data_IF_097920110743
#
_entry.id   IF_097920110743
#
_cell.length_a   1.000
_cell.length_b   1.000
_cell.length_c   1.000
_cell.angle_alpha   90.00
_cell.angle_beta   90.00
_cell.angle_gamma   90.00
#
_symmetry.space_group_name_H-M   'P 1'
#
loop_
_entity.id
_entity.type
_entity.pdbx_description
1 polymer ?
#
# COMPACT_ATOMS: atom_id res chain seq x y z
N UNK A 1 13.58 0.25 -12.42
CA UNK A 1 13.77 1.69 -12.12
C UNK A 1 12.21 2.24 -11.21
N UNK A 2 12.73 3.08 -10.79
CA UNK A 2 11.73 3.88 -9.58
C UNK A 2 12.63 5.11 -9.24
N UNK A 3 11.73 5.97 -9.08
CA UNK A 3 11.61 7.69 -8.56
C UNK A 3 11.25 8.18 -7.59
N UNK A 4 12.27 8.55 -6.59
CA UNK A 4 11.95 9.27 -5.75
C UNK A 4 11.50 11.28 -5.89
N UNK A 5 9.80 11.13 -5.32
CA UNK A 5 10.08 12.83 -5.94
C UNK A 5 9.96 13.78 -4.49
N UNK A 6 10.33 14.85 -4.90
CA UNK A 6 9.68 15.94 -3.80
C UNK A 6 8.69 16.34 -4.49
N UNK A 7 7.95 16.94 -2.99
CA UNK A 7 6.84 17.97 -3.56
C UNK A 7 7.03 18.94 -2.93
N UNK A 8 7.30 20.21 -4.20
CA UNK A 8 7.80 21.93 -3.39
C UNK A 8 6.89 22.49 -4.51
N UNK A 9 6.34 23.42 -3.75
CA UNK A 9 5.22 24.64 -4.44
C UNK A 9 4.40 24.08 -5.29
N UNK A 10 3.74 23.17 -4.55
CA UNK A 10 2.22 22.31 -5.38
C UNK A 10 3.15 21.48 -6.86
N UNK A 11 4.36 21.63 -7.24
CA UNK A 11 4.74 20.08 -7.95
C UNK A 11 5.32 18.82 -7.55
N UNK A 12 5.41 18.17 -8.09
CA UNK A 12 6.17 17.29 -7.90
C UNK A 12 7.87 17.01 -8.65
N UNK A 13 8.76 16.73 -8.39
CA UNK A 13 10.02 17.25 -8.81
C UNK A 13 10.71 15.65 -8.42
N UNK A 14 11.38 15.00 -9.47
CA UNK A 14 12.38 14.20 -8.97
C UNK A 14 13.47 14.28 -8.82
N UNK A 15 13.58 13.89 -7.47
CA UNK A 15 15.04 14.04 -6.63
C UNK A 15 16.10 12.72 -6.75
N UNK A 16 15.64 11.53 -7.10
CA UNK A 16 16.13 10.71 -7.31
C UNK A 16 16.19 9.63 -8.04
N UNK A 17 16.58 9.25 -9.39
CA UNK A 17 16.18 7.77 -9.78
C UNK A 17 17.50 6.80 -9.65
N UNK A 18 16.47 5.57 -9.35
CA UNK A 18 17.25 4.41 -8.54
C UNK A 18 16.92 3.46 -9.96
N UNK A 19 18.24 2.70 -10.34
CA UNK A 19 18.09 1.77 -11.47
C UNK A 19 18.03 0.71 -10.45
N UNK A 20 17.20 -0.52 -10.79
CA UNK A 20 17.88 -1.94 -9.96
C UNK A 20 17.94 -2.48 -11.10
N UNK A 21 18.61 -3.98 -10.78
CA UNK A 21 18.85 -5.13 -11.53
C UNK A 21 17.44 -5.88 -11.63
N UNK A 22 16.04 -6.24 -10.77
CA UNK A 22 14.87 -6.43 -10.70
C UNK A 22 14.04 -5.88 -10.27
N UNK A 23 13.08 -6.24 -10.38
CA UNK A 23 11.71 -6.23 -9.16
C UNK A 23 11.39 -6.62 -7.77
N UNK A 24 12.54 -7.26 -7.49
CA UNK A 24 12.25 -7.97 -6.46
C UNK A 24 11.93 -7.07 -5.63
N UNK A 25 11.56 -7.59 -4.28
CA UNK A 25 11.20 -6.65 -2.78
C UNK A 25 12.65 -6.52 -2.33
N UNK A 26 13.70 -7.24 -2.11
CA UNK A 26 15.32 -7.41 -1.81
C UNK A 26 15.91 -6.32 -2.54
N UNK A 27 15.64 -6.23 -3.71
CA UNK A 27 16.64 -5.08 -4.91
C UNK A 27 15.78 -3.94 -4.25
N UNK A 28 14.14 -3.57 -4.33
CA UNK A 28 13.74 -2.42 -3.83
C UNK A 28 14.17 -2.15 -2.21
N UNK A 29 14.29 -3.02 -1.35
CA UNK A 29 14.82 -3.27 -0.04
C UNK A 29 16.22 -2.91 0.01
N UNK A 30 17.09 -3.59 -0.27
CA UNK A 30 18.36 -3.07 -0.53
C UNK A 30 18.86 -1.52 -0.74
N UNK A 31 18.16 -1.39 -1.84
CA UNK A 31 18.23 0.08 -2.94
C UNK A 31 17.89 1.22 -1.41
N UNK A 32 17.03 0.91 -1.26
CA UNK A 32 16.09 1.81 -0.39
C UNK A 32 16.83 2.15 1.03
N UNK A 33 17.70 1.11 1.42
CA UNK A 33 18.77 0.80 2.61
C UNK A 33 19.56 1.78 2.24
N UNK A 34 20.35 1.64 1.01
CA UNK A 34 21.91 1.75 0.58
C UNK A 34 21.49 3.78 0.67
N UNK A 35 20.38 4.29 0.44
CA UNK A 35 20.24 5.43 0.21
C UNK A 35 19.75 6.41 1.48
N UNK A 36 19.34 5.25 2.62
CA UNK A 36 18.96 5.32 4.01
C UNK A 36 17.78 6.60 3.98
N UNK A 37 16.92 6.70 3.26
CA UNK A 37 16.05 7.82 2.55
C UNK A 37 15.25 7.75 3.74
N UNK A 38 15.01 7.56 4.42
CA UNK A 38 14.19 7.67 5.62
C UNK A 38 14.51 8.96 6.97
N UNK A 39 16.33 8.26 7.04
CA UNK A 39 16.85 9.05 7.73
C UNK A 39 17.87 10.37 7.16
N UNK A 40 17.66 10.17 6.09
CA UNK A 40 18.32 11.45 5.18
C UNK A 40 17.16 12.43 5.42
N UNK A 41 16.10 12.23 5.04
CA UNK A 41 15.03 12.96 4.63
C UNK A 41 14.73 13.46 6.37
N UNK A 42 14.79 12.48 7.29
CA UNK A 42 14.64 13.33 8.82
C UNK A 42 15.65 13.89 9.16
N UNK A 43 17.09 13.83 8.34
CA UNK A 43 17.98 14.82 9.28
C UNK A 43 18.08 16.18 8.26
N UNK A 44 17.93 16.15 7.22
CA UNK A 44 18.01 17.43 6.03
C UNK A 44 16.22 18.36 6.81
N UNK A 45 15.52 17.77 6.85
CA UNK A 45 13.69 18.42 7.04
C UNK A 45 13.40 17.39 8.65
N UNK A 46 13.89 18.10 9.43
CA UNK A 46 13.68 17.20 10.78
C UNK A 46 11.90 17.34 10.79
N UNK A 47 11.13 18.46 9.69
CA UNK A 47 9.68 18.05 10.06
C UNK A 47 9.16 17.36 8.76
N UNK A 48 9.83 16.84 7.95
CA UNK A 48 9.22 16.36 6.79
C UNK A 48 8.56 15.35 7.02
N UNK A 49 7.28 15.18 6.71
CA UNK A 49 6.07 13.82 6.33
C UNK A 49 6.43 13.30 5.20
N UNK A 50 7.09 11.86 5.63
CA UNK A 50 7.07 10.63 4.35
C UNK A 50 5.84 9.92 4.66
N UNK A 51 5.31 10.28 3.51
CA UNK A 51 3.87 9.62 2.82
C UNK A 51 4.10 8.25 1.80
N UNK A 52 3.80 6.99 2.43
CA UNK A 52 3.81 6.17 1.26
C UNK A 52 3.22 5.92 0.11
N UNK A 53 3.41 6.02 -1.07
CA UNK A 53 2.85 6.31 -2.67
C UNK A 53 1.64 5.59 -2.54
N UNK A 54 0.55 6.04 -2.58
CA UNK A 54 -1.14 5.87 -2.34
C UNK A 54 -0.95 5.27 -4.17
N UNK A 55 -0.19 5.67 -5.43
CA UNK A 55 -0.11 4.62 -6.66
C UNK A 55 -0.18 3.51 -6.40
N UNK A 56 1.03 3.75 -5.72
CA UNK A 56 1.36 1.95 -5.96
C UNK A 56 1.17 1.01 -4.99
N UNK A 57 0.77 1.28 -3.85
CA UNK A 57 -0.07 0.48 -3.30
C UNK A 57 -1.37 -0.02 -4.16
N UNK A 58 -2.50 1.14 -4.04
CA UNK A 58 -3.31 0.69 -4.98
C UNK A 58 -3.45 -0.22 -6.07
N UNK A 59 -2.12 0.39 -6.89
CA UNK A 59 -2.28 -0.85 -7.84
C UNK A 59 -1.43 -2.41 -7.79
N UNK A 60 -1.14 -2.00 -6.35
CA UNK A 60 -0.46 -3.22 -5.82
C UNK A 60 -2.04 -4.66 -5.30
N UNK A 61 -3.22 -3.61 -5.11
CA UNK A 61 -3.97 -4.18 -4.49
C UNK A 61 -5.29 -4.72 -5.69
N UNK A 62 -5.10 -3.55 -6.66
CA UNK A 62 -5.60 -4.46 -7.34
C UNK A 62 -5.12 -5.43 -8.97
N UNK A 63 -3.70 -5.74 -8.56
CA UNK A 63 -2.91 -7.03 -8.91
C UNK A 63 -4.06 -7.93 -8.09
N UNK A 64 -3.50 -7.68 -6.78
CA UNK A 64 -4.21 -9.06 -6.00
C UNK A 64 -5.85 -9.39 -5.98
N UNK A 65 -6.36 -8.07 -6.63
CA UNK A 65 -8.13 -8.78 -6.93
C UNK A 65 -8.12 -9.40 -8.27
N UNK A 66 -7.25 -8.67 -9.52
CA UNK A 66 -7.36 -9.31 -10.18
C UNK A 66 -6.40 -11.18 -10.56
N UNK A 67 -5.59 -10.94 -9.66
CA UNK A 67 -5.10 -12.41 -9.60
C UNK A 67 -6.21 -13.69 -8.93
N UNK A 68 -6.72 -13.14 -7.89
CA UNK A 68 -7.95 -13.60 -7.30
C UNK A 68 -9.03 -13.83 -8.13
N UNK A 69 -9.19 -13.56 -9.19
CA UNK A 69 -10.70 -13.41 -10.11
C UNK A 69 -11.56 -12.67 -9.94
N UNK A 70 -11.32 -11.88 -9.06
CA UNK A 70 -12.42 -10.58 -8.71
C UNK A 70 -12.67 -9.32 -9.71
N UNK A 71 -11.80 -9.41 -10.98
CA UNK A 71 -11.71 -8.36 -12.16
C UNK A 71 -13.47 -7.77 -12.21
N UNK A 72 -14.21 -9.10 -12.59
CA UNK A 72 -15.69 -9.17 -12.86
C UNK A 72 -16.47 -7.88 -11.89
N UNK A 73 -16.31 -8.66 -10.67
CA UNK A 73 -16.59 -8.12 -9.28
C UNK A 73 -16.58 -7.04 -9.22
N UNK A 74 -15.68 -6.61 -9.38
CA UNK A 74 -14.87 -4.92 -9.13
C UNK A 74 -15.30 -4.22 -9.78
N UNK A 75 -15.56 -4.82 -11.46
CA UNK A 75 -16.04 -3.72 -12.49
C UNK A 75 -17.71 -3.45 -12.23
N UNK A 76 -18.35 -4.26 -11.75
CA UNK A 76 -19.65 -4.45 -11.54
C UNK A 76 -19.99 -3.21 -10.32
N UNK A 77 -20.53 -2.14 -10.67
CA UNK A 77 -20.74 -1.23 -9.49
C UNK A 77 -22.27 -1.56 -8.55
N UNK A 78 -23.14 -2.76 -9.03
CA UNK A 78 -23.95 -3.31 -8.20
C UNK A 78 -23.63 -4.59 -7.33
N UNK A 79 -21.79 -4.97 -7.43
CA UNK A 79 -21.14 -6.04 -6.56
C UNK A 79 -21.51 -5.52 -5.57
N UNK A 80 -21.83 -6.84 -4.44
CA UNK A 80 -21.35 -6.67 -2.60
C UNK A 80 -20.15 -6.53 -2.63
N UNK A 81 -19.08 -7.50 -3.53
CA UNK A 81 -17.98 -8.05 -3.34
C UNK A 81 -17.11 -6.41 -3.66
N UNK A 82 -17.62 -5.71 -4.93
CA UNK A 82 -17.00 -4.21 -5.49
C UNK A 82 -16.98 -3.46 -3.59
N UNK A 83 -17.95 -3.52 -3.29
CA UNK A 83 -18.79 -2.22 -2.09
C UNK A 83 -17.39 -2.64 -1.15
N UNK A 84 -17.36 -3.91 -0.45
CA UNK A 84 -16.21 -4.65 0.53
C UNK A 84 -14.81 -4.09 -0.41
N UNK A 85 -14.34 -4.26 -1.69
CA UNK A 85 -13.30 -4.63 -1.78
C UNK A 85 -13.05 -2.82 -2.08
N UNK A 86 -13.83 -1.84 -2.34
CA UNK A 86 -13.60 -0.25 -2.52
C UNK A 86 -13.18 0.02 -1.02
N UNK A 87 -14.08 -0.12 0.02
CA UNK A 87 -13.92 0.09 1.37
C UNK A 87 -12.36 -0.34 1.58
N UNK A 88 -11.48 -1.32 1.54
CA UNK A 88 -10.18 -1.86 1.84
C UNK A 88 -9.76 -0.30 1.04
N UNK A 89 -9.60 0.26 0.30
CA UNK A 89 -9.02 1.93 -0.41
C UNK A 89 -9.01 2.95 0.47
N UNK A 90 -9.89 2.25 1.70
CA UNK A 90 -10.07 3.43 2.87
C UNK A 90 -9.19 3.66 4.02
N UNK A 91 -8.21 2.23 4.00
CA UNK A 91 -7.14 1.77 5.20
C UNK A 91 -5.97 3.24 4.80
N UNK A 92 -5.53 3.48 3.84
CA UNK A 92 -4.76 4.46 4.01
C UNK A 92 -4.77 5.63 4.49
N UNK A 93 -5.90 6.10 4.84
CA UNK A 93 -6.38 7.33 5.47
C UNK A 93 -6.36 7.21 6.74
N UNK A 94 -6.12 6.15 7.30
CA UNK A 94 -6.24 5.46 9.52
C UNK A 94 -5.37 6.34 9.55
N UNK A 95 -5.22 6.22 10.71
CA UNK A 95 -3.52 6.31 11.59
C UNK A 95 -2.90 5.17 11.67
N UNK A 96 -1.73 4.79 11.76
CA UNK A 96 -1.25 3.44 11.29
C UNK A 96 -1.86 2.73 12.44
N UNK A 97 -1.51 3.17 14.08
CA UNK A 97 -2.21 2.26 14.91
C UNK A 97 -3.63 2.21 14.94
N UNK A 98 -4.13 2.68 13.73
CA UNK A 98 -5.93 2.18 13.99
C UNK A 98 -6.04 1.10 13.03
N UNK A 99 -5.33 1.09 12.01
CA UNK A 99 -5.32 0.18 10.61
C UNK A 99 -5.87 -1.56 11.52
N UNK A 100 -5.45 -2.04 11.88
CA UNK A 100 -5.48 -3.33 12.10
C UNK A 100 -6.70 -3.47 12.62
N UNK A 101 -6.69 -2.66 14.25
CA UNK A 101 -7.84 -2.54 14.85
C UNK A 101 -9.17 -2.41 14.04
N UNK A 102 -9.05 -1.48 13.30
CA UNK A 102 -9.66 -1.06 11.92
C UNK A 102 -10.70 -2.36 11.06
N UNK A 103 -9.81 -2.28 10.72
CA UNK A 103 -9.85 -3.52 9.62
C UNK A 103 -10.71 -4.97 10.38
N UNK A 104 -10.20 -5.56 11.18
CA UNK A 104 -10.55 -6.82 12.18
C UNK A 104 -11.77 -6.47 12.76
N UNK A 105 -12.13 -5.42 13.30
CA UNK A 105 -13.18 -4.87 14.14
C UNK A 105 -14.08 -4.37 12.89
N UNK A 106 -14.41 -4.13 11.71
CA UNK A 106 -14.97 -3.26 11.06
C UNK A 106 -15.34 -4.30 9.43
N UNK A 107 -13.90 -3.68 9.14
CA UNK A 107 -14.29 -4.89 7.41
C UNK A 107 -14.30 -6.05 7.52
N UNK A 108 -14.01 -6.89 8.23
CA UNK A 108 -14.08 -8.03 8.21
C UNK A 108 -15.49 -8.74 8.61
N UNK A 109 -15.73 -8.12 9.61
CA UNK A 109 -17.38 -8.15 10.39
C UNK A 109 -18.12 -7.87 8.78
N UNK A 110 -17.90 -7.17 7.92
CA UNK A 110 -18.76 -7.11 6.62
C UNK A 110 -17.95 -7.76 5.55
N UNK A 111 -16.90 -8.30 5.89
CA UNK A 111 -16.40 -9.55 4.45
C UNK A 111 -17.60 -10.26 3.73
N UNK A 112 -17.76 -10.83 2.68
CA UNK A 112 -18.45 -11.44 2.29
C UNK A 112 -17.81 -12.89 2.04
N UNK A 113 -18.71 -13.98 2.34
CA UNK A 113 -18.25 -15.42 2.29
C UNK A 113 -18.06 -15.72 0.72
N UNK A 114 -17.37 -15.39 0.62
CA UNK A 114 -16.16 -15.75 -1.09
C UNK A 114 -15.17 -15.97 -0.51
N UNK A 115 -14.52 -17.03 -1.03
CA UNK A 115 -13.09 -17.87 -1.07
C UNK A 115 -11.69 -16.90 -1.48
N UNK A 116 -12.39 -16.32 -3.11
CA UNK A 116 -11.63 -15.26 -3.33
C UNK A 116 -11.55 -13.92 -2.58
N UNK A 117 -12.86 -13.01 -2.03
CA UNK A 117 -12.54 -12.64 -0.66
C UNK A 117 -11.65 -13.05 0.28
N UNK A 118 -11.96 -13.71 0.71
CA UNK A 118 -10.67 -14.58 1.74
C UNK A 118 -9.25 -13.46 1.33
N UNK A 119 -8.93 -14.68 0.18
CA UNK A 119 -7.25 -14.74 -0.15
C UNK A 119 -6.88 -13.40 -0.13
N UNK A 120 -8.08 -12.20 -1.14
CA UNK A 120 -7.52 -10.78 -0.64
C UNK A 120 -7.63 -10.21 0.57
N UNK A 121 -8.38 -11.09 1.65
CA UNK A 121 -8.08 -10.29 2.90
C UNK A 121 -6.55 -10.53 3.54
N UNK A 122 -6.15 -11.82 3.64
CA UNK A 122 -4.93 -12.30 3.96
C UNK A 122 -3.80 -11.57 3.24
N UNK A 123 -4.00 -11.42 1.83
CA UNK A 123 -3.01 -10.29 0.97
C UNK A 123 -3.18 -9.41 1.62
N UNK A 124 -3.80 -8.76 1.99
CA UNK A 124 -4.15 -7.61 2.66
C UNK A 124 -3.09 -7.20 4.30
N UNK A 125 -3.78 -8.71 4.92
CA UNK A 125 -2.67 -8.74 6.22
C UNK A 125 -1.61 -8.69 6.09
N UNK A 126 -0.82 -10.10 5.00
CA UNK A 126 0.74 -10.01 5.09
C UNK A 126 1.25 -8.58 4.13
N UNK A 127 0.70 -7.80 3.48
CA UNK A 127 1.31 -7.05 2.98
C UNK A 127 1.23 -5.43 3.89
N UNK A 128 0.14 -5.22 4.03
CA UNK A 128 -0.23 -3.67 4.57
C UNK A 128 -1.08 -3.86 6.16
N UNK A 129 -1.20 -4.95 6.80
CA UNK A 129 -1.89 -4.61 8.18
C UNK A 129 -0.82 -5.36 9.05
N UNK A 130 -0.57 -6.26 9.22
CA UNK A 130 0.45 -7.21 10.43
C UNK A 130 1.88 -6.07 10.35
N UNK A 131 2.48 -6.00 11.82
CA UNK A 131 3.09 -5.24 12.30
C UNK A 131 4.82 -5.96 11.51
N UNK A 132 4.83 -6.88 10.92
CA UNK A 132 5.27 -7.52 9.93
C UNK A 132 5.35 -7.11 8.32
N UNK A 133 4.13 -6.80 8.23
CA UNK A 133 3.87 -5.91 7.15
C UNK A 133 5.43 -5.04 6.55
N UNK A 134 5.39 -5.51 5.27
CA UNK A 134 6.66 -4.99 4.54
C UNK A 134 6.26 -3.85 3.84
N UNK A 135 4.94 -3.03 4.63
CA UNK A 135 4.38 -1.38 4.34
C UNK A 135 4.67 -0.73 5.67
N UNK A 136 4.85 -1.08 6.61
CA UNK A 136 4.80 -0.63 7.62
C UNK A 136 5.75 -0.25 8.55
N UNK A 137 6.54 0.82 8.11
CA UNK A 137 7.60 1.64 8.54
C UNK A 137 7.12 3.31 8.51
N UNK A 138 6.02 3.57 8.89
CA UNK A 138 6.06 5.23 9.10
C UNK A 138 6.78 5.54 10.39
#
# INVERSE_FOLDING_TARGET
MFTIHGFINGYYIPLAICLLYDKSTISYTNCLKSICIHFACNTVWPQIKIHGCRFHLSQSWNRSIQQNGLSNDYKDKNSDIRRWLVQCYGLPFLSPGSVSEYFVNYLMKSKLDDERVTRFADYLVDVYISEEAQSVST
#
